data_IF_612003007821
#
_entry.id   IF_612003007821
#
_cell.length_a   1.000
_cell.length_b   1.000
_cell.length_c   1.000
_cell.angle_alpha   90.00
_cell.angle_beta   90.00
_cell.angle_gamma   90.00
#
_symmetry.space_group_name_H-M   'P 1'
#
loop_
_entity.id
_entity.type
_entity.pdbx_description
1 polymer ?
#
# COMPACT_ATOMS: atom_id res chain seq x y z
N UNK A 1 -32.01 -29.05 -0.39
CA UNK A 1 -31.60 -30.23 0.57
C UNK A 1 -30.27 -29.27 1.14
N UNK A 2 -30.34 -29.66 2.55
CA UNK A 2 -29.17 -28.94 3.07
C UNK A 2 -27.72 -30.41 3.42
N UNK A 3 -26.70 -30.09 2.81
CA UNK A 3 -25.86 -31.20 3.42
C UNK A 3 -24.46 -30.65 3.63
N UNK A 4 -24.26 -30.04 4.90
CA UNK A 4 -22.90 -31.34 5.68
C UNK A 4 -21.68 -30.41 5.62
N UNK A 5 -21.62 -29.30 7.05
CA UNK A 5 -20.58 -28.89 8.08
C UNK A 5 -19.32 -29.81 7.64
N UNK A 6 -18.20 -29.73 7.48
CA UNK A 6 -16.65 -30.44 8.39
C UNK A 6 -15.31 -29.12 8.61
N UNK A 7 -15.99 -29.29 9.98
CA UNK A 7 -14.16 -28.43 10.26
C UNK A 7 -13.11 -28.88 10.00
N UNK A 8 -12.10 -28.15 9.79
CA UNK A 8 -10.99 -28.98 9.93
C UNK A 8 -9.68 -28.11 10.16
N UNK A 9 -9.68 -27.65 11.31
CA UNK A 9 -8.40 -26.45 11.75
C UNK A 9 -7.31 -27.75 11.47
N UNK A 10 -6.27 -27.14 11.16
CA UNK A 10 -4.70 -27.29 11.84
C UNK A 10 -3.67 -26.14 12.42
N UNK A 11 -3.38 -26.38 13.39
CA UNK A 11 -2.60 -25.61 14.32
C UNK A 11 -1.14 -25.93 13.86
N UNK A 12 -0.10 -25.07 13.71
CA UNK A 12 1.11 -25.53 13.62
C UNK A 12 1.52 -24.01 14.39
N UNK A 13 1.66 -24.93 15.65
CA UNK A 13 3.08 -23.98 16.60
C UNK A 13 4.49 -23.48 16.02
N UNK A 14 4.79 -22.53 15.90
CA UNK A 14 6.51 -22.64 15.46
C UNK A 14 7.03 -21.42 16.13
N UNK A 15 7.61 -21.31 16.92
CA UNK A 15 8.86 -20.54 17.81
C UNK A 15 9.98 -20.96 18.19
N UNK A 16 10.88 -19.44 17.64
CA UNK A 16 12.01 -19.99 17.98
C UNK A 16 13.41 -19.27 17.03
N UNK A 17 13.89 -18.10 17.05
CA UNK A 17 13.98 -18.01 18.17
C UNK A 17 15.33 -16.10 17.82
N UNK A 18 15.44 -15.42 19.28
CA UNK A 18 16.45 -14.46 18.97
C UNK A 18 17.59 -14.38 18.44
N UNK A 19 18.38 -13.99 18.08
CA UNK A 19 19.89 -13.52 17.69
C UNK A 19 20.10 -11.83 18.54
N UNK A 20 20.46 -11.81 19.38
CA UNK A 20 21.25 -10.40 19.73
C UNK A 20 22.47 -10.44 19.79
N UNK A 21 23.35 -10.15 19.51
CA UNK A 21 24.55 -9.56 19.42
C UNK A 21 25.58 -8.44 18.87
N UNK A 22 25.77 -7.38 19.21
CA UNK A 22 26.83 -6.87 19.26
C UNK A 22 27.85 -6.75 18.46
N UNK A 23 28.71 -6.00 18.44
CA UNK A 23 28.91 -4.13 19.03
C UNK A 23 30.60 -4.04 17.64
N UNK A 24 30.62 -2.53 18.13
CA UNK A 24 31.66 -2.20 17.58
C UNK A 24 31.94 -1.59 16.24
N UNK A 25 32.36 -0.42 16.08
CA UNK A 25 32.82 0.38 16.47
C UNK A 25 33.81 1.70 15.26
N UNK A 26 34.06 2.44 15.63
CA UNK A 26 35.26 3.91 15.08
C UNK A 26 34.21 4.30 13.68
N UNK A 27 34.60 5.55 13.49
CA UNK A 27 35.30 6.18 14.13
C UNK A 27 34.92 7.78 13.32
N UNK A 28 35.58 8.80 14.10
CA UNK A 28 35.39 9.97 13.72
C UNK A 28 35.73 10.45 12.57
N UNK A 29 35.21 11.12 12.03
CA UNK A 29 36.05 11.87 10.86
C UNK A 29 35.30 13.55 10.41
N UNK A 30 36.66 14.35 10.87
CA UNK A 30 36.37 15.92 11.05
C UNK A 30 35.73 16.51 9.92
N UNK A 31 35.50 17.93 9.99
CA UNK A 31 35.13 19.00 9.41
C UNK A 31 35.74 18.46 8.09
N UNK A 32 34.11 19.07 6.88
CA UNK A 32 34.41 20.18 6.12
C UNK A 32 34.11 21.51 6.20
N UNK A 33 34.41 22.82 6.09
CA UNK A 33 33.97 23.67 6.97
C UNK A 33 33.64 24.61 5.15
N UNK A 34 32.00 24.96 5.00
CA UNK A 34 31.47 25.85 3.97
C UNK A 34 31.28 25.38 2.91
N UNK A 35 29.87 25.21 3.00
CA UNK A 35 28.94 25.63 2.00
C UNK A 35 27.38 26.61 2.93
N UNK A 36 27.87 28.08 2.93
CA UNK A 36 26.52 28.89 3.32
C UNK A 36 25.71 28.80 2.14
N UNK A 37 24.93 28.27 2.21
CA UNK A 37 23.37 28.73 1.36
C UNK A 37 22.71 29.49 2.32
N UNK A 38 22.75 30.72 1.93
CA UNK A 38 21.52 31.82 1.51
C UNK A 38 20.44 31.44 2.07
N UNK A 39 20.43 31.79 3.18
CA UNK A 39 18.91 31.88 4.06
C UNK A 39 18.19 33.12 3.17
N UNK A 40 17.71 32.53 2.61
CA UNK A 40 16.62 33.46 1.37
C UNK A 40 15.13 32.97 1.45
N UNK A 41 14.28 32.73 2.18
CA UNK A 41 12.76 32.33 1.64
C UNK A 41 12.54 31.75 1.09
N UNK A 42 11.97 30.18 2.02
CA UNK A 42 11.12 29.46 1.61
C UNK A 42 10.44 28.90 3.01
N UNK A 43 10.12 30.05 3.64
CA UNK A 43 8.89 29.99 4.60
C UNK A 43 7.49 29.99 3.81
N UNK A 44 7.08 28.29 3.77
CA UNK A 44 5.67 28.59 3.66
C UNK A 44 4.86 27.23 2.53
N UNK A 45 5.47 26.39 1.97
CA UNK A 45 5.10 25.47 1.09
C UNK A 45 5.04 24.45 1.79
N UNK A 46 5.42 23.55 2.90
CA UNK A 46 5.30 22.28 3.23
C UNK A 46 4.14 21.95 3.94
N UNK A 47 3.06 22.12 3.61
CA UNK A 47 1.48 21.89 4.08
C UNK A 47 1.27 21.62 2.96
N UNK A 48 0.88 21.90 2.00
CA UNK A 48 -0.54 22.02 0.70
C UNK A 48 -0.35 20.06 -0.45
N UNK A 49 0.68 20.29 -0.38
CA UNK A 49 1.16 19.28 -1.69
C UNK A 49 0.76 17.66 -1.23
N UNK A 50 0.39 17.27 0.22
CA UNK A 50 -0.12 15.75 0.18
C UNK A 50 -1.80 15.91 0.12
N UNK A 51 -2.44 17.11 -0.47
CA UNK A 51 -3.86 17.20 -0.21
C UNK A 51 -4.20 17.02 -1.79
N UNK A 52 -3.34 16.87 -2.75
CA UNK A 52 -3.71 16.57 -4.03
C UNK A 52 -3.72 15.77 -4.84
N UNK A 53 -2.31 14.82 -4.06
CA UNK A 53 -2.49 13.13 -4.98
C UNK A 53 -3.48 12.66 -4.88
N UNK A 54 -4.52 12.69 -4.19
CA UNK A 54 -5.78 11.54 -4.02
C UNK A 54 -6.59 12.17 -5.24
N UNK A 55 -7.13 13.26 -5.87
CA UNK A 55 -7.77 13.43 -6.92
C UNK A 55 -6.90 12.57 -8.17
N UNK A 56 -5.56 13.21 -8.09
CA UNK A 56 -5.07 12.80 -9.13
C UNK A 56 -5.27 11.02 -9.35
N UNK A 57 -5.08 10.55 -8.42
CA UNK A 57 -4.69 8.83 -7.78
C UNK A 57 -6.06 8.65 -8.56
N UNK A 58 -7.09 9.45 -8.35
CA UNK A 58 -8.50 8.76 -8.80
C UNK A 58 -8.89 8.95 -10.34
N UNK A 59 -8.30 10.27 -10.60
CA UNK A 59 -8.52 10.29 -12.26
C UNK A 59 -7.24 9.13 -12.71
N UNK A 60 -6.38 8.85 -12.59
CA UNK A 60 -5.81 8.03 -13.15
C UNK A 60 -6.40 6.28 -12.84
N UNK A 61 -6.81 5.93 -11.87
CA UNK A 61 -7.35 4.70 -11.43
C UNK A 61 -8.78 4.79 -13.00
N UNK A 62 -9.77 6.14 -12.91
CA UNK A 62 -10.46 6.41 -13.76
C UNK A 62 -10.24 6.08 -15.54
N UNK A 63 -9.56 6.44 -15.53
CA UNK A 63 -8.04 6.19 -16.83
C UNK A 63 -8.28 4.55 -17.22
N UNK A 64 -7.40 3.61 -16.14
CA UNK A 64 -6.88 2.75 -16.80
C UNK A 64 -8.67 1.74 -16.56
N UNK A 65 -9.32 2.03 -15.79
CA UNK A 65 -10.94 1.20 -15.50
C UNK A 65 -11.64 1.64 -17.25
N UNK A 66 -11.00 3.03 -18.08
CA UNK A 66 -11.53 2.67 -19.31
C UNK A 66 -10.79 2.37 -20.33
N UNK A 67 -9.79 1.76 -19.97
CA UNK A 67 -8.74 0.90 -20.85
C UNK A 67 -9.43 -0.17 -21.69
N UNK A 68 -9.38 -0.91 -22.78
CA UNK A 68 -9.66 -1.75 -22.92
C UNK A 68 -9.41 -3.28 -22.19
N UNK A 69 -9.90 -3.89 -22.18
CA UNK A 69 -9.39 -5.48 -21.67
C UNK A 69 -8.44 -6.18 -21.70
N UNK A 70 -8.42 -5.96 -23.56
CA UNK A 70 -7.20 -6.77 -23.69
C UNK A 70 -5.67 -5.73 -23.53
N UNK A 71 -5.94 -4.57 -23.35
CA UNK A 71 -4.75 -4.05 -22.87
C UNK A 71 -4.25 -4.07 -21.57
N UNK A 72 -5.68 -3.92 -20.35
CA UNK A 72 -5.54 -4.37 -19.08
C UNK A 72 -4.56 -5.64 -19.00
N UNK A 73 -4.92 -6.45 -19.18
CA UNK A 73 -4.25 -7.58 -19.21
C UNK A 73 -2.53 -8.07 -19.25
N UNK A 74 -2.42 -6.83 -20.40
CA UNK A 74 -1.14 -6.96 -20.24
C UNK A 74 -0.29 -5.72 -19.40
N UNK A 75 -0.97 -5.48 -18.92
CA UNK A 75 -0.31 -4.78 -17.70
C UNK A 75 -0.51 -5.05 -16.64
N UNK A 76 -0.96 -6.35 -16.11
CA UNK A 76 -1.57 -6.85 -15.04
C UNK A 76 -0.33 -7.18 -14.24
N UNK A 77 0.82 -7.24 -14.59
CA UNK A 77 1.94 -8.22 -13.61
C UNK A 77 2.66 -6.46 -13.58
N UNK A 78 2.51 -5.52 -14.22
CA UNK A 78 3.01 -4.42 -13.92
C UNK A 78 2.31 -3.68 -12.83
N UNK A 79 0.89 -4.24 -13.00
CA UNK A 79 -0.07 -3.27 -11.88
C UNK A 79 -0.32 -4.10 -10.23
N UNK A 80 0.08 -5.24 -10.38
CA UNK A 80 0.23 -6.12 -9.27
C UNK A 80 1.82 -5.46 -8.55
N UNK A 81 2.75 -5.44 -9.39
CA UNK A 81 3.68 -5.08 -8.28
C UNK A 81 4.08 -3.40 -8.22
N UNK A 82 3.79 -2.73 -8.73
CA UNK A 82 3.07 -1.50 -8.21
C UNK A 82 1.90 -0.81 -7.23
N UNK A 83 1.04 -2.26 -7.28
CA UNK A 83 0.06 -2.35 -5.88
C UNK A 83 0.11 -2.38 -4.94
N UNK A 84 1.30 -3.56 -4.84
CA UNK A 84 1.56 -4.18 -3.80
C UNK A 84 3.40 -3.65 -3.06
N UNK A 85 3.97 -2.44 -4.16
CA UNK A 85 4.66 -1.39 -3.29
C UNK A 85 3.77 -0.19 -2.80
N UNK A 86 2.56 0.17 -3.30
CA UNK A 86 2.26 1.13 -2.12
C UNK A 86 1.18 0.80 -1.00
N UNK A 87 0.83 -0.65 -1.25
CA UNK A 87 0.16 -1.44 0.07
C UNK A 87 1.31 -1.29 0.95
N UNK A 88 2.55 -2.10 1.03
CA UNK A 88 4.21 -1.66 1.71
C UNK A 88 4.08 -0.41 2.56
N UNK A 89 4.33 0.20 1.43
CA UNK A 89 4.48 1.96 1.77
C UNK A 89 3.57 2.81 2.79
N UNK A 90 2.23 2.65 2.58
CA UNK A 90 0.90 2.80 2.85
C UNK A 90 1.45 2.01 4.63
N UNK A 91 1.25 1.12 4.75
CA UNK A 91 1.68 -0.31 6.23
C UNK A 91 2.69 0.35 6.70
N UNK A 92 4.24 1.05 5.85
CA UNK A 92 5.05 1.13 6.54
C UNK A 92 5.08 2.61 7.56
N UNK A 93 4.11 3.70 6.95
CA UNK A 93 3.93 4.89 7.49
C UNK A 93 3.24 5.03 8.35
N UNK A 94 2.01 3.91 8.40
CA UNK A 94 0.57 4.13 9.83
C UNK A 94 2.24 3.36 10.61
N UNK A 95 3.14 2.62 10.19
CA UNK A 95 3.54 2.33 11.94
C UNK A 95 5.14 3.00 12.29
N UNK A 96 5.42 3.77 10.93
CA UNK A 96 6.23 4.92 11.63
C UNK A 96 6.23 6.21 12.34
N UNK A 97 4.35 6.34 12.32
CA UNK A 97 3.63 7.15 12.99
C UNK A 97 3.18 6.58 14.70
N UNK A 98 3.58 5.12 14.63
CA UNK A 98 2.81 4.44 15.72
C UNK A 98 1.71 3.82 16.14
N UNK A 99 0.89 4.34 14.25
CA UNK A 99 -0.36 3.71 14.38
C UNK A 99 -0.25 2.61 13.69
N UNK A 100 -1.26 1.61 14.52
CA UNK A 100 -1.71 -0.02 14.05
C UNK A 100 -2.96 0.15 13.21
N UNK A 101 -3.41 -0.56 12.06
CA UNK A 101 -4.22 -0.55 11.28
C UNK A 101 -5.62 -1.49 12.28
N UNK A 102 -6.44 -0.82 11.99
CA UNK A 102 -7.90 -1.64 13.03
C UNK A 102 -8.19 -2.93 12.38
N UNK A 103 -9.51 -3.42 12.80
CA UNK A 103 -9.91 -4.39 12.40
C UNK A 103 -10.43 -4.27 10.87
N UNK A 104 -10.75 -3.18 10.52
CA UNK A 104 -11.19 -2.96 9.24
C UNK A 104 -10.74 -2.72 8.34
N UNK A 105 -9.55 -2.14 8.39
CA UNK A 105 -8.24 -1.36 7.51
C UNK A 105 -7.37 -2.66 7.22
N UNK A 106 -7.29 -3.56 8.52
CA UNK A 106 -6.74 -5.11 8.34
C UNK A 106 -7.46 -5.64 6.84
N UNK A 107 -8.32 -6.17 7.24
CA UNK A 107 -9.47 -6.95 6.23
C UNK A 107 -9.89 -6.17 4.95
N UNK A 108 -9.54 -4.98 4.94
CA UNK A 108 -9.91 -4.16 3.17
C UNK A 108 -8.38 -4.23 2.75
N UNK A 109 -7.26 -3.86 3.56
CA UNK A 109 -5.79 -3.99 2.57
C UNK A 109 -5.77 -6.08 2.46
N UNK A 110 -6.36 -6.99 3.10
CA UNK A 110 -6.27 -8.57 2.98
C UNK A 110 -7.12 -8.91 1.94
N UNK A 111 -8.30 -8.08 1.46
CA UNK A 111 -9.23 -7.80 0.58
C UNK A 111 -8.94 -7.42 -1.25
N UNK A 112 -7.79 -6.21 -0.80
CA UNK A 112 -7.18 -5.92 -2.11
C UNK A 112 -5.81 -6.71 -2.33
N UNK A 113 -5.31 -7.24 -1.16
CA UNK A 113 -4.23 -8.41 -2.11
C UNK A 113 -4.64 -9.31 -2.92
N UNK A 114 -5.94 -9.98 -1.91
CA UNK A 114 -6.66 -11.31 -2.48
C UNK A 114 -6.80 -10.99 -3.97
N UNK A 115 -7.43 -9.75 -4.51
CA UNK A 115 -7.67 -9.11 -6.05
C UNK A 115 -6.44 -9.40 -6.73
N UNK A 116 -5.50 -8.60 -6.04
CA UNK A 116 -4.35 -8.93 -6.54
C UNK A 116 -3.43 -9.80 -6.80
N UNK A 117 -3.83 -11.37 -6.71
CA UNK A 117 -3.66 -12.75 -6.15
C UNK A 117 -4.37 -13.41 -7.27
N UNK A 118 -5.49 -12.83 -7.71
CA UNK A 118 -6.71 -13.18 -8.27
C UNK A 118 -6.64 -13.08 -10.31
N UNK A 119 -6.38 -11.60 -10.00
CA UNK A 119 -6.59 -10.81 -11.26
C UNK A 119 -5.53 -11.18 -12.03
N UNK A 120 -4.41 -12.12 -12.34
CA UNK A 120 -3.47 -12.93 -13.41
C UNK A 120 -4.29 -13.91 -14.01
N UNK A 121 -4.93 -13.86 -14.96
CA UNK A 121 -4.95 -14.90 -15.73
C UNK A 121 -6.67 -14.63 -16.16
N UNK A 122 -7.12 -13.99 -15.50
CA UNK A 122 -8.42 -13.37 -15.76
C UNK A 122 -8.31 -12.72 -17.16
N UNK A 123 -9.59 -12.86 -18.00
CA UNK A 123 -9.49 -11.77 -19.35
C UNK A 123 -10.86 -11.85 -20.10
N UNK A 124 -11.44 -10.38 -20.88
CA UNK A 124 -12.71 -10.36 -21.22
C UNK A 124 -13.08 -9.41 -20.00
N UNK A 125 -14.46 -10.02 -20.37
CA UNK A 125 -15.61 -9.34 -19.19
C UNK A 125 -15.54 -9.84 -17.70
N UNK A 126 -14.78 -10.77 -17.60
CA UNK A 126 -14.49 -11.46 -16.32
C UNK A 126 -13.65 -10.70 -15.29
N UNK A 127 -12.25 -10.35 -16.05
CA UNK A 127 -11.15 -9.64 -15.63
C UNK A 127 -11.62 -8.39 -15.55
N UNK A 128 -12.86 -7.35 -16.44
CA UNK A 128 -13.29 -6.22 -16.38
C UNK A 128 -14.10 -5.88 -15.26
N UNK A 129 -15.19 -7.15 -14.61
CA UNK A 129 -15.95 -7.40 -13.34
C UNK A 129 -15.09 -7.21 -12.16
N UNK A 130 -14.07 -8.13 -12.42
CA UNK A 130 -13.04 -7.77 -10.63
C UNK A 130 -12.70 -7.13 -10.69
N UNK A 131 -11.76 -6.10 -12.24
CA UNK A 131 -11.16 -4.67 -11.77
C UNK A 131 -12.11 -4.09 -11.16
N UNK A 132 -13.23 -3.97 -11.69
CA UNK A 132 -14.34 -2.75 -11.19
C UNK A 132 -14.22 -3.04 -9.19
N UNK A 133 -14.38 -4.21 -9.16
CA UNK A 133 -14.50 -4.62 -7.51
C UNK A 133 -12.96 -4.10 -7.27
N UNK A 134 -12.39 -4.41 -7.54
CA UNK A 134 -10.91 -4.20 -7.32
C UNK A 134 -10.68 -2.66 -7.11
N UNK A 135 -10.62 -1.61 -7.52
CA UNK A 135 -10.65 -0.84 -8.04
C UNK A 135 -11.60 0.37 -6.65
N UNK A 136 -13.05 -0.06 -6.40
CA UNK A 136 -13.62 0.28 -4.85
C UNK A 136 -12.97 -0.30 -3.91
N UNK A 137 -12.65 -1.10 -4.13
CA UNK A 137 -12.00 -1.22 -2.60
C UNK A 137 -10.47 -0.74 -2.24
N UNK A 138 -9.61 -0.29 -3.42
CA UNK A 138 -8.21 0.08 -3.42
C UNK A 138 -8.97 1.81 -3.36
N UNK A 139 -10.12 2.55 -3.50
CA UNK A 139 -10.56 3.87 -3.48
C UNK A 139 -10.65 3.84 -1.80
N UNK A 140 -12.04 2.58 -1.14
CA UNK A 140 -12.14 2.65 0.04
C UNK A 140 -10.47 2.73 1.04
N UNK A 141 -9.79 2.19 0.66
CA UNK A 141 -8.12 1.91 0.99
C UNK A 141 -7.25 3.35 1.41
N UNK A 142 -7.51 3.55 0.51
CA UNK A 142 -6.82 4.81 -0.13
C UNK A 142 -7.51 6.37 1.19
N UNK A 143 -8.93 6.49 0.96
CA UNK A 143 -9.49 7.12 1.54
C UNK A 143 -9.11 6.96 3.52
N UNK A 144 -9.68 5.73 3.58
CA UNK A 144 -9.44 5.32 4.92
C UNK A 144 -8.12 5.42 5.47
N UNK A 145 -6.46 5.44 4.68
CA UNK A 145 -5.58 5.67 5.34
C UNK A 145 -5.56 7.41 5.54
N UNK A 146 -6.16 7.86 4.18
CA UNK A 146 -6.05 9.81 4.12
C UNK A 146 -6.65 10.03 5.25
N UNK A 147 -7.99 9.22 5.99
CA UNK A 147 -8.50 9.50 7.35
C UNK A 147 -7.64 9.06 8.58
N UNK A 148 -7.41 8.14 8.85
CA UNK A 148 -6.42 8.16 9.29
C UNK A 148 -5.19 9.04 9.73
N UNK A 149 -4.44 9.39 8.62
CA UNK A 149 -3.34 10.10 8.59
C UNK A 149 -3.94 11.52 9.02
N UNK A 150 -5.21 12.36 9.10
CA UNK A 150 -5.74 13.65 9.07
C UNK A 150 -6.14 13.54 10.67
N UNK A 151 -6.14 12.50 11.57
CA UNK A 151 -6.83 12.17 12.81
C UNK A 151 -5.57 12.28 13.83
N UNK A 152 -4.16 12.47 13.11
CA UNK A 152 -3.15 12.56 13.97
C UNK A 152 -3.18 14.35 14.57
#
# INVERSE_FOLDING_TARGET
>A
MRLILVLGGIVLAGCGGKDTREQAGGEAREGMPGMSMDSGSMEGHMGTESMSMMPMMGEHMDSMMRMPPAQMSQMMVMHQRMMSQMMDRMGTDMRSMNMSGNAEWTTLADSVKRDLADLPGLEGKELSARMQSHDKRVRRLLAMHEDMMKRM
#
